data_IF_465992089491
#
_entry.id   IF_465992089491
#
_cell.length_a   1.000
_cell.length_b   1.000
_cell.length_c   1.000
_cell.angle_alpha   90.00
_cell.angle_beta   90.00
_cell.angle_gamma   90.00
#
_symmetry.space_group_name_H-M   'P 1'
#
loop_
_entity.id
_entity.type
_entity.pdbx_description
1 polymer ?
#
# COMPACT_ATOMS: atom_id res chain seq x y z
N UNK A 1 -12.11 8.42 27.43
CA UNK A 1 -11.64 8.81 26.43
C UNK A 1 -12.63 7.76 25.31
N UNK A 2 -12.87 8.68 24.45
CA UNK A 2 -13.40 7.76 23.40
C UNK A 2 -12.72 6.94 22.28
N UNK A 3 -13.16 5.67 21.83
CA UNK A 3 -12.44 5.48 20.80
C UNK A 3 -12.21 6.09 19.54
N UNK A 4 -10.69 5.73 19.22
CA UNK A 4 -10.78 6.42 17.85
C UNK A 4 -11.71 6.63 16.93
N UNK A 5 -11.36 7.34 15.88
CA UNK A 5 -12.21 6.89 14.31
C UNK A 5 -11.31 6.26 13.89
N UNK A 6 -11.98 4.85 13.38
CA UNK A 6 -11.03 4.00 12.41
C UNK A 6 -11.73 4.26 11.11
N UNK A 7 -10.79 4.17 10.26
CA UNK A 7 -10.88 4.76 8.84
C UNK A 7 -9.87 3.48 7.97
N UNK A 8 -10.92 2.85 7.14
CA UNK A 8 -10.37 1.65 6.32
C UNK A 8 -9.94 2.28 5.10
N UNK A 9 -8.53 2.19 5.01
CA UNK A 9 -7.96 2.73 3.35
C UNK A 9 -7.02 1.58 2.78
N UNK A 10 -7.74 1.65 1.47
CA UNK A 10 -7.87 0.33 0.47
C UNK A 10 -6.37 1.01 -0.15
N UNK A 11 -5.43 0.06 -0.85
CA UNK A 11 -4.21 1.18 -1.69
C UNK A 11 -3.46 -0.04 -2.52
N UNK A 12 -2.84 0.52 -3.75
CA UNK A 12 -1.97 -0.31 -4.79
C UNK A 12 -0.89 1.07 -5.17
N UNK A 13 0.67 0.62 -4.82
CA UNK A 13 1.51 1.48 -4.92
C UNK A 13 1.52 1.90 -6.31
N UNK A 14 0.82 1.72 -7.27
CA UNK A 14 1.22 2.34 -8.68
C UNK A 14 0.17 3.26 -8.88
N UNK A 15 -0.76 3.38 -7.84
CA UNK A 15 -1.96 4.23 -8.35
C UNK A 15 -1.68 5.48 -8.02
N UNK A 16 -1.53 6.18 -8.67
CA UNK A 16 -1.24 8.13 -8.29
C UNK A 16 -2.05 8.97 -7.57
N UNK A 17 -3.64 7.97 -7.31
CA UNK A 17 -4.55 9.09 -6.36
C UNK A 17 -4.43 8.28 -4.93
N UNK A 18 -3.92 7.16 -4.71
CA UNK A 18 -3.12 6.61 -3.26
C UNK A 18 -1.80 7.44 -2.63
N UNK A 19 -0.98 8.03 -3.81
CA UNK A 19 -0.09 8.39 -3.47
C UNK A 19 -0.12 9.93 -2.93
N UNK A 20 -1.32 11.28 -3.72
CA UNK A 20 -2.12 11.85 -3.34
C UNK A 20 -2.80 12.00 -1.74
N UNK A 21 -3.60 11.00 -1.67
CA UNK A 21 -4.53 10.91 -1.00
C UNK A 21 -3.79 9.92 0.36
N UNK A 22 -2.66 9.42 0.25
CA UNK A 22 -1.56 9.16 1.66
C UNK A 22 -0.86 10.47 2.22
N UNK A 23 -0.68 11.24 1.21
CA UNK A 23 -0.18 12.55 2.19
C UNK A 23 -1.45 13.84 2.78
N UNK A 24 -2.42 13.46 2.36
CA UNK A 24 -3.66 14.20 3.11
C UNK A 24 -3.81 13.31 4.59
N UNK A 25 -3.72 11.69 4.41
CA UNK A 25 -3.66 10.72 5.64
C UNK A 25 -3.16 11.09 6.43
N UNK A 26 -1.94 11.46 6.09
CA UNK A 26 -0.50 11.84 6.80
C UNK A 26 -0.59 13.14 7.66
N UNK A 27 -1.09 14.30 6.91
CA UNK A 27 -1.25 15.67 7.46
C UNK A 27 -2.75 15.16 8.45
N UNK A 28 -3.59 14.78 7.76
CA UNK A 28 -4.59 14.18 9.22
C UNK A 28 -4.49 13.46 10.51
N UNK A 29 -3.54 12.69 10.03
CA UNK A 29 -3.02 11.78 11.44
C UNK A 29 -1.93 12.97 11.92
N UNK A 30 -1.30 13.64 11.74
CA UNK A 30 -0.63 14.66 12.73
C UNK A 30 -1.18 15.67 12.87
N UNK A 31 -2.47 15.85 12.44
CA UNK A 31 -3.40 16.89 12.83
C UNK A 31 -4.38 16.59 14.23
N UNK A 32 -4.19 14.58 14.16
CA UNK A 32 -6.00 14.72 14.92
C UNK A 32 -5.11 13.50 15.74
N UNK A 33 -3.70 12.92 15.78
CA UNK A 33 -3.15 12.30 16.67
C UNK A 33 -3.75 10.63 16.86
N UNK A 34 -3.72 10.62 18.24
CA UNK A 34 -5.01 9.46 18.93
C UNK A 34 -6.30 9.48 18.62
N UNK A 35 -6.90 10.51 18.42
CA UNK A 35 -8.39 10.72 17.44
C UNK A 35 -8.98 9.72 16.29
N UNK A 36 -7.30 9.24 15.91
CA UNK A 36 -8.39 8.81 14.77
C UNK A 36 -7.12 7.61 14.33
N UNK A 37 -7.28 6.21 13.96
CA UNK A 37 -6.62 5.07 13.27
C UNK A 37 -6.76 4.90 11.40
N UNK A 38 -6.03 4.83 10.99
CA UNK A 38 -5.88 4.42 9.56
C UNK A 38 -5.46 2.82 9.77
N UNK A 39 -6.13 2.37 8.97
CA UNK A 39 -6.41 0.80 8.88
C UNK A 39 -5.98 0.27 7.37
N UNK A 40 -4.63 -0.11 6.66
CA UNK A 40 -4.00 -0.37 5.68
C UNK A 40 -4.23 -1.56 5.12
N UNK A 41 -5.28 -2.05 4.26
CA UNK A 41 -5.91 -2.94 3.34
C UNK A 41 -5.01 -3.03 2.26
N UNK A 42 -4.11 -3.91 2.02
CA UNK A 42 -3.90 -4.14 0.66
C UNK A 42 -4.80 -4.28 -1.00
N UNK A 43 -5.16 -3.74 -1.81
CA UNK A 43 -5.81 -3.98 -2.69
C UNK A 43 -5.45 -4.13 -4.11
N UNK A 44 -4.39 -4.88 -4.53
CA UNK A 44 -3.78 -4.81 -5.63
C UNK A 44 -4.18 -4.43 -7.33
N UNK A 45 -4.35 -3.23 -7.65
CA UNK A 45 -5.02 -3.23 -8.83
C UNK A 45 -4.41 -3.92 -10.46
N UNK A 46 -3.50 -4.57 -9.80
CA UNK A 46 -3.42 -5.90 -11.36
C UNK A 46 -4.20 -7.04 -10.81
N UNK A 47 -4.63 -7.53 -9.54
CA UNK A 47 -5.15 -8.64 -8.82
C UNK A 47 -6.83 -7.77 -9.89
N UNK A 48 -7.52 -6.90 -9.45
CA UNK A 48 -8.76 -6.40 -9.20
C UNK A 48 -9.17 -6.00 -10.95
N UNK A 49 -8.21 -5.66 -11.88
CA UNK A 49 -8.27 -5.14 -12.86
C UNK A 49 -7.80 -6.46 -13.99
N UNK A 50 -7.49 -7.59 -13.39
CA UNK A 50 -7.28 -8.52 -14.41
C UNK A 50 -7.82 -9.11 -15.28
N UNK A 51 -7.63 -9.25 -16.59
CA UNK A 51 -8.45 -9.85 -17.62
C UNK A 51 -8.92 -11.44 -17.45
N UNK A 52 -7.83 -11.83 -16.47
CA UNK A 52 -7.75 -13.30 -16.02
C UNK A 52 -9.25 -14.24 -15.23
N UNK A 53 -10.08 -13.20 -14.92
CA UNK A 53 -10.93 -13.13 -14.20
C UNK A 53 -10.92 -13.19 -12.63
N UNK A 54 -11.79 -13.53 -12.14
CA UNK A 54 -11.94 -13.56 -10.20
C UNK A 54 -10.90 -15.17 -10.02
N UNK A 55 -10.79 -15.73 -10.46
CA UNK A 55 -9.92 -16.90 -10.17
C UNK A 55 -8.81 -16.91 -10.12
N UNK A 56 -8.22 -16.24 -11.32
CA UNK A 56 -6.88 -15.52 -10.90
C UNK A 56 -6.33 -14.80 -10.16
N UNK A 57 -5.20 -15.22 -9.73
CA UNK A 57 -4.50 -14.75 -7.88
C UNK A 57 -3.01 -14.28 -8.37
N UNK A 58 -2.85 -12.93 -8.54
CA UNK A 58 -1.59 -12.50 -8.58
C UNK A 58 -0.81 -12.76 -7.90
N UNK A 59 -0.61 -13.74 -6.62
CA UNK A 59 0.23 -14.05 -5.73
C UNK A 59 -0.03 -15.48 -6.07
N UNK A 60 -0.17 -16.36 -7.10
CA UNK A 60 0.05 -17.54 -7.24
C UNK A 60 0.59 -17.75 -8.44
N UNK A 61 1.40 -17.24 -9.37
CA UNK A 61 1.68 -16.88 -9.89
C UNK A 61 3.50 -17.43 -10.19
N UNK A 62 3.65 -17.96 -11.53
CA UNK A 62 4.95 -18.64 -11.48
C UNK A 62 6.23 -17.64 -11.56
N UNK A 63 7.41 -18.09 -11.01
CA UNK A 63 8.46 -17.58 -10.44
C UNK A 63 9.23 -16.62 -10.97
N UNK A 64 8.96 -16.56 -12.63
CA UNK A 64 9.46 -15.70 -13.86
C UNK A 64 8.16 -14.48 -13.93
N UNK A 65 7.39 -14.50 -13.46
CA UNK A 65 5.81 -13.59 -13.60
C UNK A 65 6.71 -12.12 -13.33
N UNK A 66 6.46 -11.31 -13.89
CA UNK A 66 6.72 -10.04 -13.83
C UNK A 66 5.70 -9.38 -13.44
N UNK A 67 5.41 -9.03 -12.26
CA UNK A 67 4.75 -8.60 -11.86
C UNK A 67 5.01 -6.60 -11.59
N UNK A 68 4.00 -5.57 -11.66
CA UNK A 68 4.49 -4.17 -11.12
C UNK A 68 4.53 -3.82 -10.04
N UNK A 69 3.69 -4.78 -9.26
CA UNK A 69 3.54 -3.94 -7.95
C UNK A 69 3.87 -5.67 -6.52
N UNK A 70 3.35 -6.84 -7.01
CA UNK A 70 3.28 -7.91 -5.84
C UNK A 70 4.76 -7.54 -5.27
N UNK A 71 5.60 -7.33 -5.55
CA UNK A 71 7.08 -7.55 -4.67
C UNK A 71 6.68 -6.11 -3.68
N UNK A 72 6.29 -5.18 -4.22
CA UNK A 72 5.60 -3.90 -3.31
C UNK A 72 5.31 -4.28 -1.84
N UNK A 73 3.92 -4.90 -2.64
CA UNK A 73 2.99 -5.14 -1.39
C UNK A 73 3.92 -6.13 -0.69
N UNK A 74 4.50 -7.32 -1.08
CA UNK A 74 5.23 -8.35 -0.23
C UNK A 74 6.13 -7.59 0.63
N UNK A 75 6.78 -6.76 0.32
CA UNK A 75 7.63 -5.81 1.10
C UNK A 75 7.02 -5.31 2.49
N UNK A 76 5.13 -4.57 2.00
CA UNK A 76 4.65 -3.84 2.82
C UNK A 76 4.10 -4.97 4.09
N UNK A 77 3.72 -6.00 3.59
CA UNK A 77 3.04 -6.88 4.86
C UNK A 77 4.26 -7.52 5.56
N UNK A 78 5.74 -7.40 5.06
CA UNK A 78 6.83 -8.16 5.89
C UNK A 78 7.25 -6.98 7.08
N UNK A 79 6.57 -5.27 6.35
CA UNK A 79 6.84 -4.09 7.42
C UNK A 79 5.85 -4.37 8.13
N UNK A 80 4.66 -4.28 7.78
CA UNK A 80 3.60 -5.04 9.04
C UNK A 80 3.96 -5.64 10.14
N UNK A 81 4.75 -6.88 9.96
CA UNK A 81 5.11 -8.13 10.63
C UNK A 81 6.05 -7.05 11.49
N UNK A 82 6.58 -6.14 11.44
CA UNK A 82 7.57 -5.69 11.77
C UNK A 82 7.62 -4.48 12.98
N UNK A 83 6.18 -4.34 12.75
CA UNK A 83 5.41 -3.15 13.58
C UNK A 83 4.90 -2.32 12.34
N UNK A 84 4.39 -0.98 13.15
CA UNK A 84 3.10 0.48 12.62
C UNK A 84 4.11 0.91 12.08
N UNK A 85 5.63 1.53 12.61
CA UNK A 85 6.34 2.26 12.15
C UNK A 85 7.09 1.38 11.11
N UNK A 86 7.56 0.62 10.98
CA UNK A 86 8.26 -0.29 9.87
C UNK A 86 7.34 -0.13 8.22
N UNK A 87 5.98 -0.24 9.01
CA UNK A 87 5.19 -0.50 7.97
C UNK A 87 5.05 1.42 7.18
N UNK A 88 4.53 2.09 8.44
CA UNK A 88 4.50 3.49 7.62
C UNK A 88 5.86 3.73 7.59
N UNK A 89 6.74 4.00 7.45
CA UNK A 89 7.95 3.86 6.59
C UNK A 89 8.67 3.26 5.40
N UNK A 90 7.90 2.20 5.18
CA UNK A 90 8.12 1.53 4.30
C UNK A 90 6.89 2.03 2.86
N UNK A 91 5.86 2.06 3.52
CA UNK A 91 4.80 2.29 2.88
C UNK A 91 4.86 3.83 2.52
N UNK A 92 5.41 4.87 2.95
CA UNK A 92 5.66 6.20 2.35
C UNK A 92 6.91 6.67 1.39
N UNK A 93 7.53 5.52 1.87
CA UNK A 93 9.29 5.41 1.09
C UNK A 93 8.74 4.94 -0.69
N UNK A 94 8.04 3.61 -0.37
CA UNK A 94 7.61 2.78 -1.77
C UNK A 94 6.84 3.96 -2.35
N UNK A 95 5.68 4.71 -2.14
CA UNK A 95 4.40 5.82 -2.87
C UNK A 95 6.03 6.44 -3.23
N UNK A 96 7.09 7.74 -2.66
CA UNK A 96 7.42 8.18 -2.94
C UNK A 96 8.86 7.72 -4.11
N UNK A 97 9.32 7.12 -3.87
CA UNK A 97 10.18 6.07 -5.27
C UNK A 97 9.17 5.75 -5.97
N UNK A 98 8.26 5.33 -6.53
CA UNK A 98 7.49 5.30 -7.55
C UNK A 98 6.64 6.55 -8.23
N UNK A 99 6.21 7.37 -7.17
CA UNK A 99 5.40 8.75 -7.82
C UNK A 99 6.13 9.97 -7.93
N UNK A 100 7.80 9.89 -7.17
CA UNK A 100 8.50 11.52 -7.06
C UNK A 100 9.71 10.87 -7.67
N UNK A 101 10.16 9.79 -7.68
CA UNK A 101 11.65 9.11 -8.07
C UNK A 101 11.74 8.66 -9.51
N UNK A 102 10.51 8.22 -9.44
CA UNK A 102 10.08 7.36 -10.85
C UNK A 102 10.51 5.90 -10.86
N UNK A 103 10.89 5.42 -9.56
CA UNK A 103 11.58 3.79 -9.57
C UNK A 103 10.65 2.55 -9.82
N UNK A 104 11.01 2.02 -10.30
CA UNK A 104 10.65 0.59 -10.66
C UNK A 104 10.51 0.03 -10.01
N UNK A 105 9.00 -0.25 -8.84
CA UNK A 105 9.22 -0.89 -7.57
C UNK A 105 8.71 -2.71 -7.72
N UNK A 106 8.62 -3.33 -9.09
CA UNK A 106 7.92 -4.37 -9.38
C UNK A 106 8.74 -5.25 -9.52
N UNK A 107 10.28 -5.08 -9.20
CA UNK A 107 11.17 -5.65 -9.50
C UNK A 107 11.54 -6.33 -8.21
N UNK A 108 12.01 -7.68 -8.06
CA UNK A 108 12.41 -8.55 -6.83
C UNK A 108 13.94 -8.13 -6.20
#
# INVERSE_FOLDING_TARGET
>A
MSNPLVVDVYYDYLCPYVYAGSLWVRDVKTALGDEIEFVWHSFPLEQVNSPEGPEWKLWEQPDDFVSRGLYAFRGAEAAKLQGADAFINYHYAVLEARHVEDKNIGRK
#
